data_IF_805745043227
#
_entry.id   IF_805745043227
#
_cell.length_a   1.000
_cell.length_b   1.000
_cell.length_c   1.000
_cell.angle_alpha   90.00
_cell.angle_beta   90.00
_cell.angle_gamma   90.00
#
_symmetry.space_group_name_H-M   'P 1'
#
loop_
_entity.id
_entity.type
_entity.pdbx_description
1 polymer ?
#
# COMPACT_ATOMS: atom_id res chain seq x y z
N UNK A 1 -3.83 17.23 17.67
CA UNK A 1 -4.39 17.86 16.12
C UNK A 1 -4.20 16.91 14.43
N UNK A 2 -2.61 17.20 14.62
CA UNK A 2 -1.98 16.53 13.31
C UNK A 2 -2.54 14.68 12.93
N UNK A 3 -2.56 14.53 14.10
CA UNK A 3 -3.28 12.79 13.41
C UNK A 3 -4.14 12.75 13.44
N UNK A 4 -5.13 13.51 13.85
CA UNK A 4 -6.46 13.04 14.11
C UNK A 4 -7.00 13.97 12.71
N UNK A 5 -6.66 15.05 12.32
CA UNK A 5 -6.68 15.24 10.74
C UNK A 5 -6.36 14.37 9.52
N UNK A 6 -5.11 13.82 10.00
CA UNK A 6 -4.69 12.75 8.85
C UNK A 6 -5.31 11.41 8.62
N UNK A 7 -5.89 11.31 10.08
CA UNK A 7 -6.74 10.03 10.20
C UNK A 7 -8.13 10.09 9.56
N UNK A 8 -8.84 11.52 9.04
CA UNK A 8 -10.12 12.14 8.90
C UNK A 8 -9.73 11.79 7.59
N UNK A 9 -8.80 12.10 6.94
CA UNK A 9 -8.49 12.32 5.28
C UNK A 9 -7.98 10.68 5.21
N UNK A 10 -7.34 9.73 5.61
CA UNK A 10 -6.91 8.55 5.40
C UNK A 10 -8.82 7.61 5.71
N UNK A 11 -9.69 7.60 6.41
CA UNK A 11 -10.59 7.48 6.51
C UNK A 11 -11.99 7.82 5.33
N UNK A 12 -12.05 9.17 4.80
CA UNK A 12 -12.55 9.74 3.71
C UNK A 12 -12.32 9.13 2.47
N UNK A 13 -10.57 8.52 1.90
CA UNK A 13 -10.69 8.01 1.17
C UNK A 13 -11.18 6.65 1.22
N UNK A 14 -11.00 5.72 2.16
CA UNK A 14 -11.77 4.31 2.79
C UNK A 14 -13.12 4.40 1.97
N UNK A 15 -13.81 5.48 2.83
CA UNK A 15 -15.18 5.87 2.40
C UNK A 15 -15.64 5.82 1.21
N UNK A 16 -14.72 6.46 0.03
CA UNK A 16 -14.77 6.77 -1.57
C UNK A 16 -14.45 5.81 -1.77
N UNK A 17 -13.67 4.34 -1.35
CA UNK A 17 -13.73 3.07 -2.33
C UNK A 17 -14.41 2.34 -1.89
N UNK A 18 -15.18 2.27 -0.94
CA UNK A 18 -16.35 1.65 -0.45
C UNK A 18 -17.72 1.82 -1.35
N UNK A 19 -17.69 3.43 -1.18
CA UNK A 19 -18.82 3.95 -1.86
C UNK A 19 -18.69 3.46 -3.53
N UNK A 20 -17.50 3.50 -4.25
CA UNK A 20 -17.10 3.68 -5.54
C UNK A 20 -17.59 2.25 -6.08
N UNK A 21 -17.53 0.91 -5.07
CA UNK A 21 -17.62 -0.26 -5.12
C UNK A 21 -19.02 -0.65 -5.51
N UNK A 22 -19.55 0.02 -5.29
CA UNK A 22 -21.10 -0.50 -5.17
C UNK A 22 -21.93 -0.23 -6.93
N UNK A 23 -20.48 0.97 -7.87
CA UNK A 23 -20.89 1.68 -9.03
C UNK A 23 -20.05 0.58 -9.97
N UNK A 24 -18.85 0.02 -9.49
CA UNK A 24 -18.33 -0.92 -10.63
C UNK A 24 -17.07 -1.07 -10.06
N UNK A 25 -16.02 -2.10 -10.38
CA UNK A 25 -14.96 -2.49 -9.81
C UNK A 25 -13.57 -2.41 -10.09
N UNK A 26 -13.54 -1.43 -11.33
CA UNK A 26 -12.37 -0.09 -11.75
C UNK A 26 -12.04 0.60 -10.92
N UNK A 27 -12.75 1.37 -10.01
CA UNK A 27 -12.39 3.00 -9.50
C UNK A 27 -12.31 2.31 -8.45
N UNK A 28 -12.77 1.48 -6.97
CA UNK A 28 -11.87 0.69 -6.15
C UNK A 28 -11.05 0.37 -6.15
N UNK A 29 -10.08 -0.71 -7.32
CA UNK A 29 -9.01 -0.59 -7.76
C UNK A 29 -8.11 0.00 -8.12
N UNK A 30 -7.99 1.10 -8.88
CA UNK A 30 -7.19 2.46 -8.62
C UNK A 30 -7.10 3.05 -7.91
N UNK A 31 -7.99 3.17 -6.97
CA UNK A 31 -8.51 4.64 -5.82
C UNK A 31 -6.98 4.38 -4.75
N UNK A 32 -6.86 3.24 -4.05
CA UNK A 32 -6.00 2.39 -3.34
C UNK A 32 -4.40 2.99 -3.60
N UNK A 33 -3.90 3.19 -4.77
CA UNK A 33 -3.00 3.41 -5.39
C UNK A 33 -2.73 4.88 -5.57
N UNK A 34 -3.69 5.78 -5.29
CA UNK A 34 -3.56 6.97 -4.95
C UNK A 34 -2.90 7.29 -4.19
N UNK A 35 -1.72 8.32 -3.92
CA UNK A 35 -0.60 8.46 -3.09
C UNK A 35 -1.03 8.68 -1.67
N UNK A 36 -1.84 8.98 -1.32
CA UNK A 36 -2.23 9.54 0.12
C UNK A 36 -1.85 9.05 1.34
N UNK A 37 -1.35 7.89 1.71
CA UNK A 37 -0.78 7.40 2.46
C UNK A 37 0.85 7.50 2.29
N UNK A 38 1.18 7.69 1.02
CA UNK A 38 2.86 7.99 0.43
C UNK A 38 3.39 8.93 0.51
N UNK A 39 2.07 10.40 0.53
CA UNK A 39 2.30 11.83 0.69
C UNK A 39 1.94 12.10 2.73
N UNK A 40 1.35 11.39 3.54
CA UNK A 40 1.43 11.62 4.57
C UNK A 40 2.53 11.04 5.45
N UNK A 41 2.93 9.99 4.56
CA UNK A 41 4.25 9.56 5.35
C UNK A 41 5.85 10.92 4.53
N UNK A 42 5.73 11.01 3.81
CA UNK A 42 6.72 11.89 2.95
C UNK A 42 6.21 13.09 3.60
N UNK A 43 5.44 13.87 3.98
CA UNK A 43 5.64 14.90 5.00
C UNK A 43 5.98 14.86 6.08
N UNK A 44 5.57 13.71 6.89
CA UNK A 44 6.18 13.44 8.05
C UNK A 44 7.63 13.45 8.26
N UNK A 45 8.17 12.75 7.19
CA UNK A 45 9.59 11.97 6.98
C UNK A 45 10.43 14.06 6.46
N UNK A 46 9.69 14.81 5.36
CA UNK A 46 10.25 15.95 5.24
C UNK A 46 10.41 17.11 6.19
N UNK A 47 9.20 17.16 7.42
CA UNK A 47 8.61 17.63 8.52
C UNK A 47 10.18 17.76 9.21
N UNK A 48 11.21 16.88 9.43
CA UNK A 48 12.28 16.61 10.05
C UNK A 48 13.56 17.72 9.46
N UNK A 49 13.42 18.02 8.17
CA UNK A 49 14.04 19.07 7.55
C UNK A 49 15.62 18.11 6.87
N UNK A 50 15.33 17.15 7.32
CA UNK A 50 16.48 16.18 6.38
C UNK A 50 16.45 15.74 4.74
N UNK A 51 16.84 16.44 4.09
CA UNK A 51 16.58 15.58 2.68
C UNK A 51 17.33 14.44 2.42
N UNK A 52 18.47 13.93 2.92
CA UNK A 52 18.19 12.28 2.66
C UNK A 52 17.79 11.60 3.49
N UNK A 53 16.92 11.59 4.87
CA UNK A 53 15.85 10.70 5.30
C UNK A 53 14.47 11.02 4.24
N UNK A 54 14.37 12.19 3.38
CA UNK A 54 13.38 12.25 2.94
C UNK A 54 13.42 11.34 1.40
N UNK A 55 14.88 11.38 0.64
CA UNK A 55 15.26 10.58 -0.13
C UNK A 55 15.04 8.86 -0.08
N UNK A 56 15.60 8.58 0.87
CA UNK A 56 15.37 7.21 1.42
C UNK A 56 14.02 6.87 1.49
N UNK A 57 13.20 7.58 2.12
CA UNK A 57 11.47 6.72 2.16
C UNK A 57 11.05 7.18 1.07
N UNK A 58 11.29 8.06 -0.02
CA UNK A 58 10.96 8.25 -1.35
C UNK A 58 11.79 6.34 -2.21
N UNK A 59 13.19 6.55 -1.83
CA UNK A 59 13.19 4.86 -2.43
C UNK A 59 12.72 3.71 -1.80
N UNK A 60 12.03 3.85 -0.59
CA UNK A 60 11.91 2.66 0.35
C UNK A 60 10.91 2.48 -0.44
N UNK A 61 9.64 3.80 -0.24
CA UNK A 61 8.40 3.79 -1.36
C UNK A 61 8.68 2.78 -2.88
N UNK A 62 9.24 3.16 -3.71
CA UNK A 62 9.60 2.41 -4.88
C UNK A 62 9.94 0.99 -5.19
N UNK A 63 10.43 1.15 -3.79
CA UNK A 63 11.14 -0.69 -3.62
C UNK A 63 9.52 -1.59 -3.03
N UNK A 64 9.01 -0.87 -2.40
CA UNK A 64 7.41 -1.59 -2.53
C UNK A 64 6.43 -2.19 -3.17
N UNK A 65 7.05 -1.27 -4.61
CA UNK A 65 6.00 -1.82 -5.77
C UNK A 65 6.10 -2.67 -6.09
N UNK A 66 6.67 -3.65 -6.45
CA UNK A 66 6.76 -5.33 -6.71
C UNK A 66 5.85 -6.02 -5.78
N UNK A 67 6.20 -5.59 -4.02
CA UNK A 67 5.09 -6.86 -3.74
C UNK A 67 3.80 -6.18 -3.72
N UNK A 68 3.73 -4.98 -4.00
CA UNK A 68 1.98 -4.44 -4.03
C UNK A 68 1.62 -5.24 -5.47
N UNK A 69 2.36 -5.49 -6.57
CA UNK A 69 2.21 -5.88 -7.58
C UNK A 69 1.80 -7.62 -7.15
N UNK A 70 2.85 -7.97 -6.88
CA UNK A 70 2.57 -9.67 -6.01
C UNK A 70 0.93 -10.27 -5.61
N UNK A 71 0.88 -8.97 -4.93
CA UNK A 71 -0.17 -9.00 -3.91
C UNK A 71 -1.55 -8.76 -4.64
N UNK A 72 -1.42 -8.33 -5.65
CA UNK A 72 -2.49 -7.72 -6.88
C UNK A 72 -2.83 -9.55 -7.58
N UNK A 73 -1.47 -9.67 -7.96
CA UNK A 73 -1.51 -11.12 -8.98
C UNK A 73 -1.71 -11.84 -7.99
N UNK A 74 -1.66 -12.05 -6.62
CA UNK A 74 -1.81 -13.42 -6.09
C UNK A 74 -3.62 -13.38 -5.88
N UNK A 75 -3.91 -12.29 -5.68
CA UNK A 75 -5.26 -12.23 -5.19
C UNK A 75 -6.01 -12.65 -6.45
N UNK A 76 -5.57 -12.32 -7.39
CA UNK A 76 -6.46 -12.56 -9.28
C UNK A 76 -5.82 -14.05 -9.27
N UNK A 77 -5.27 -14.59 -8.88
CA UNK A 77 -4.99 -16.08 -9.20
C UNK A 77 -5.58 -16.96 -7.70
N UNK A 78 -5.96 -16.08 -6.94
CA UNK A 78 -6.25 -17.18 -5.50
C UNK A 78 -8.36 -16.98 -5.99
N UNK A 79 -8.61 -16.10 -6.63
CA UNK A 79 -10.22 -15.46 -6.48
C UNK A 79 -11.11 -16.55 -7.41
N UNK A 80 -10.46 -17.32 -8.47
CA UNK A 80 -11.51 -18.74 -9.12
C UNK A 80 -11.18 -19.55 -8.36
N UNK A 81 -10.42 -19.93 -6.91
CA UNK A 81 -10.07 -21.30 -6.58
C UNK A 81 -10.26 -21.54 -4.94
N UNK A 82 -10.67 -19.96 -4.06
CA UNK A 82 -10.57 -19.61 -2.68
C UNK A 82 -11.91 -18.67 -2.77
N UNK A 83 -12.75 -18.51 -1.67
CA UNK A 83 -13.38 -16.88 -1.27
C UNK A 83 -12.65 -15.88 -1.57
N UNK A 84 -13.44 -14.62 -1.33
CA UNK A 84 -12.18 -13.35 -1.36
C UNK A 84 -11.65 -13.11 0.12
N UNK A 85 -12.00 -13.36 0.95
CA UNK A 85 -11.76 -13.42 2.13
C UNK A 85 -9.67 -14.31 2.05
N UNK A 86 -9.95 -15.37 1.63
CA UNK A 86 -8.97 -16.49 1.76
C UNK A 86 -8.13 -16.27 0.29
N UNK A 87 -8.33 -15.39 -0.58
CA UNK A 87 -7.77 -14.29 -1.25
C UNK A 87 -7.35 -13.41 -1.27
N UNK A 88 -7.38 -12.69 -0.23
CA UNK A 88 -7.06 -11.35 0.12
C UNK A 88 -6.08 -12.07 1.44
N UNK A 89 -6.63 -12.94 2.42
CA UNK A 89 -4.95 -12.87 3.18
C UNK A 89 -3.79 -13.27 2.51
N UNK A 90 -4.03 -14.82 1.61
CA UNK A 90 -3.18 -14.99 0.54
C UNK A 90 -2.41 -14.46 -0.28
N UNK A 91 -3.26 -13.18 -0.54
CA UNK A 91 -2.18 -11.99 -1.32
C UNK A 91 -1.41 -11.35 -0.36
N UNK A 92 -2.02 -10.99 0.88
CA UNK A 92 -0.90 -10.39 1.94
C UNK A 92 -0.12 -10.92 2.54
N UNK A 93 -0.23 -12.75 2.50
CA UNK A 93 1.07 -13.60 2.89
C UNK A 93 2.50 -12.93 1.83
N UNK A 94 1.51 -13.51 0.33
CA UNK A 94 2.59 -13.31 -1.09
C UNK A 94 3.52 -11.59 -0.73
N UNK A 95 2.75 -10.55 -0.42
CA UNK A 95 3.12 -9.45 -0.31
C UNK A 95 4.36 -9.26 0.81
N UNK A 96 3.81 -10.08 2.15
CA UNK A 96 4.94 -9.83 2.99
C UNK A 96 6.23 -10.63 3.28
N UNK A 97 5.89 -11.63 2.12
CA UNK A 97 7.45 -12.62 1.62
C UNK A 97 7.91 -11.41 0.67
N UNK A 98 7.13 -10.77 -0.01
CA UNK A 98 8.05 -10.27 -1.35
C UNK A 98 8.89 -8.94 -0.49
N UNK A 99 7.62 -8.07 0.52
CA UNK A 99 8.49 -7.42 1.09
C UNK A 99 9.72 -7.55 1.91
N UNK A 100 9.17 -8.25 2.76
CA UNK A 100 10.82 -8.82 3.39
C UNK A 100 12.11 -9.18 2.32
N UNK A 101 11.51 -10.02 1.53
CA UNK A 101 13.14 -10.88 0.72
C UNK A 101 13.77 -8.69 0.08
N UNK A 102 12.54 -7.86 -0.14
CA UNK A 102 13.50 -6.93 -0.83
C UNK A 102 13.95 -5.93 0.20
N UNK A 103 13.73 -5.98 1.38
CA UNK A 103 14.41 -5.21 2.51
C UNK A 103 15.80 -5.84 3.05
N UNK A 104 15.11 -7.87 3.61
CA UNK A 104 16.09 -8.60 4.39
C UNK A 104 17.24 -9.14 2.99
N UNK A 105 16.77 -9.50 2.36
CA UNK A 105 17.71 -9.73 1.38
C UNK A 105 19.29 -9.24 1.01
N UNK A 106 19.51 -8.18 1.12
CA UNK A 106 20.57 -7.34 0.91
C UNK A 106 21.49 -7.45 1.97
N UNK A 107 21.02 -7.62 3.44
CA UNK A 107 21.70 -7.95 4.64
C UNK A 107 22.36 -9.21 4.67
N UNK A 108 22.21 -10.40 3.62
CA UNK A 108 22.71 -12.13 3.76
C UNK A 108 23.44 -11.62 2.42
N UNK A 109 23.42 -10.98 1.72
CA UNK A 109 24.62 -11.39 0.60
C UNK A 109 25.96 -10.04 0.62
#
# INVERSE_FOLDING_TARGET
MDIVWKGVVGGLVTALIVWLSKRGNVLPGILPLAPTFAVIALLAVGAKGDPGGFRDACLAGMKTIPAYLAFLGACWLFIDKVDYRLAVVGGIAVWLVVALAIFLAPRYL
#
